data_IF_807748840173
#
_entry.id   IF_807748840173
#
_cell.length_a   1.000
_cell.length_b   1.000
_cell.length_c   1.000
_cell.angle_alpha   90.00
_cell.angle_beta   90.00
_cell.angle_gamma   90.00
#
_symmetry.space_group_name_H-M   'P 1'
#
loop_
_entity.id
_entity.type
_entity.pdbx_description
1 polymer ?
#
# COMPACT_ATOMS: atom_id res chain seq x y z
N UNK A 1 37.63 -0.24 0.39
CA UNK A 1 37.90 -0.42 2.04
C UNK A 1 37.19 -0.73 2.98
N UNK A 2 36.05 0.12 2.92
CA UNK A 2 34.91 -0.18 3.53
C UNK A 2 33.94 -2.09 3.67
N UNK A 3 34.00 -2.66 2.45
CA UNK A 3 33.99 -3.81 2.20
C UNK A 3 34.93 -5.08 2.90
N UNK A 4 36.22 -4.29 3.00
CA UNK A 4 36.88 -5.68 3.79
C UNK A 4 36.86 -5.35 5.50
N UNK A 5 36.01 -4.26 6.01
CA UNK A 5 35.64 -4.28 6.93
C UNK A 5 34.81 -5.08 7.34
N UNK A 6 33.48 -5.19 6.48
CA UNK A 6 32.31 -5.68 6.42
C UNK A 6 32.55 -7.68 6.90
N UNK A 7 33.22 -8.10 5.94
CA UNK A 7 34.04 -9.42 5.95
C UNK A 7 34.59 -9.50 7.45
N UNK A 8 35.46 -8.58 8.03
CA UNK A 8 36.11 -9.01 9.37
C UNK A 8 35.05 -8.76 10.57
N UNK A 9 34.11 -8.23 10.38
CA UNK A 9 33.18 -8.10 11.25
C UNK A 9 32.13 -9.42 11.93
N UNK A 10 31.66 -9.53 12.84
CA UNK A 10 30.70 -10.83 13.32
C UNK A 10 29.92 -10.78 12.68
N UNK A 11 28.98 -12.22 12.40
CA UNK A 11 28.17 -12.45 11.92
C UNK A 11 27.27 -11.44 11.93
N UNK A 12 26.60 -11.60 13.07
CA UNK A 12 25.76 -10.76 14.17
C UNK A 12 25.26 -9.43 12.98
N UNK A 13 26.86 -8.27 12.87
CA UNK A 13 27.16 -7.03 12.12
C UNK A 13 26.50 -7.32 10.93
N UNK A 14 27.55 -8.02 10.00
CA UNK A 14 27.10 -8.82 8.41
C UNK A 14 25.00 -9.16 8.13
N UNK A 15 24.55 -9.47 9.20
CA UNK A 15 22.96 -9.74 9.30
C UNK A 15 22.38 -7.95 9.06
N UNK A 16 22.98 -7.22 10.55
CA UNK A 16 22.31 -6.03 10.15
C UNK A 16 22.63 -5.04 9.05
N UNK A 17 23.88 -5.32 8.77
CA UNK A 17 24.46 -5.07 7.21
C UNK A 17 23.27 -4.85 5.71
N UNK A 18 23.57 -6.58 5.79
CA UNK A 18 22.25 -6.78 4.66
C UNK A 18 20.92 -6.44 5.14
N UNK A 19 20.46 -6.39 6.19
CA UNK A 19 19.44 -6.06 6.54
C UNK A 19 18.77 -4.15 6.25
N UNK A 20 19.72 -3.69 7.01
CA UNK A 20 19.76 -2.24 6.82
C UNK A 20 19.85 -2.36 4.79
N UNK A 21 20.47 -2.56 4.07
CA UNK A 21 20.79 -2.30 3.06
C UNK A 21 19.42 -2.22 2.14
N UNK A 22 18.24 -4.37 2.72
CA UNK A 22 17.41 -4.18 2.06
C UNK A 22 16.46 -3.43 2.26
N UNK A 23 16.33 -2.82 3.32
CA UNK A 23 15.00 -1.96 4.23
C UNK A 23 15.38 -0.33 3.18
N UNK A 24 16.20 -0.28 3.03
CA UNK A 24 16.50 0.88 2.26
C UNK A 24 16.17 1.03 0.55
N UNK A 25 16.75 -0.22 0.33
CA UNK A 25 16.18 -0.26 -1.16
C UNK A 25 14.77 -0.44 -1.07
N UNK A 26 14.32 -1.44 -0.56
CA UNK A 26 12.63 -1.80 -0.71
C UNK A 26 11.99 -0.14 -0.23
N UNK A 27 12.29 0.71 0.78
CA UNK A 27 11.73 1.73 1.50
C UNK A 27 12.08 3.13 0.31
N UNK A 28 12.94 3.19 -0.46
CA UNK A 28 13.18 3.70 -1.72
C UNK A 28 13.90 4.97 -1.54
N UNK A 29 15.22 4.88 0.18
CA UNK A 29 15.38 6.08 0.18
C UNK A 29 16.94 5.60 0.12
N UNK A 30 17.81 4.53 -0.28
CA UNK A 30 18.62 4.33 -1.21
C UNK A 30 20.53 5.42 -1.02
N UNK A 31 20.61 5.40 0.56
CA UNK A 31 21.70 6.61 0.73
C UNK A 31 23.07 5.83 -0.08
N UNK A 32 23.25 4.99 -0.80
CA UNK A 32 24.39 4.89 -1.58
C UNK A 32 25.41 4.59 -0.90
N UNK A 33 25.56 4.48 0.40
CA UNK A 33 26.58 4.53 1.47
C UNK A 33 27.10 2.32 0.89
N UNK A 34 26.04 1.65 0.65
CA UNK A 34 25.98 0.11 0.34
C UNK A 34 25.85 0.17 -0.89
N UNK A 35 26.15 -0.59 -2.05
CA UNK A 35 25.95 -0.51 -3.34
C UNK A 35 26.66 -1.47 -4.12
N UNK A 36 25.86 -2.42 -5.31
CA UNK A 36 26.67 -3.02 -5.66
C UNK A 36 27.46 -2.52 -6.66
N UNK A 37 28.84 -3.31 -7.14
CA UNK A 37 29.76 -2.71 -7.73
C UNK A 37 30.61 -3.58 -8.88
N UNK A 38 29.56 -4.92 -8.45
CA UNK A 38 29.99 -5.71 -9.32
C UNK A 38 28.68 -6.08 -10.44
N UNK A 39 29.29 -6.47 -11.78
CA UNK A 39 28.07 -7.07 -12.61
C UNK A 39 26.65 -7.77 -11.88
N UNK A 40 27.22 -9.00 -11.25
CA UNK A 40 26.37 -10.07 -10.89
C UNK A 40 25.62 -9.34 -9.70
N UNK A 41 25.96 -8.30 -8.75
CA UNK A 41 25.81 -7.76 -7.39
C UNK A 41 24.84 -6.68 -7.70
N UNK A 42 24.61 -6.12 -9.64
CA UNK A 42 23.78 -4.79 -9.83
C UNK A 42 22.52 -5.86 -10.56
N UNK A 43 22.70 -7.01 -11.33
CA UNK A 43 21.64 -7.48 -11.72
C UNK A 43 20.64 -8.19 -10.18
N UNK A 44 21.52 -8.40 -9.05
CA UNK A 44 20.46 -8.69 -7.94
C UNK A 44 19.92 -8.15 -7.29
N UNK A 45 20.55 -7.01 -7.24
CA UNK A 45 20.07 -5.51 -6.66
C UNK A 45 18.82 -5.07 -7.57
N UNK A 46 18.83 -5.36 -9.05
CA UNK A 46 17.43 -5.22 -9.84
C UNK A 46 16.82 -5.66 -9.26
N UNK A 47 16.99 -7.10 -9.46
CA UNK A 47 15.38 -8.19 -9.19
C UNK A 47 15.26 -7.80 -7.57
N UNK A 48 16.12 -7.39 -6.75
CA UNK A 48 15.41 -7.12 -5.25
C UNK A 48 14.84 -5.89 -5.39
N UNK A 49 14.61 -4.82 -6.30
CA UNK A 49 13.93 -3.74 -6.12
C UNK A 49 12.89 -3.99 -6.92
N UNK A 50 12.88 -4.84 -7.66
CA UNK A 50 11.77 -5.30 -8.99
C UNK A 50 10.31 -6.09 -7.80
N UNK A 51 11.07 -6.84 -7.19
CA UNK A 51 10.34 -7.32 -6.00
C UNK A 51 9.63 -6.40 -4.93
N UNK A 52 10.34 -5.68 -4.42
CA UNK A 52 10.04 -4.53 -3.13
C UNK A 52 9.31 -3.74 -3.85
N UNK A 53 9.45 -3.28 -5.06
CA UNK A 53 8.26 -2.64 -5.71
C UNK A 53 7.05 -2.84 -5.77
N UNK A 54 6.77 -4.51 -6.40
CA UNK A 54 6.14 -5.23 -6.37
C UNK A 54 4.54 -5.44 -5.21
N UNK A 55 5.80 -5.99 -4.38
CA UNK A 55 5.44 -5.39 -2.72
C UNK A 55 4.56 -4.80 -2.23
N UNK A 56 5.49 -4.12 -2.61
CA UNK A 56 4.72 -2.44 -1.83
C UNK A 56 3.46 -2.12 -2.46
N UNK A 57 3.51 -2.10 -3.64
CA UNK A 57 2.13 -2.06 -4.50
C UNK A 57 1.07 -2.45 -4.35
N UNK A 58 1.02 -4.27 -4.07
CA UNK A 58 0.16 -5.38 -3.88
C UNK A 58 -0.14 -4.48 -2.12
N UNK A 59 0.35 -4.24 -1.38
CA UNK A 59 0.57 -3.50 0.05
C UNK A 59 -0.28 -2.76 0.15
N UNK A 60 -0.29 -1.44 -0.96
CA UNK A 60 -0.86 -0.17 -1.06
C UNK A 60 -2.46 -0.53 -1.37
N UNK A 61 -2.45 -1.35 -2.84
CA UNK A 61 -3.66 -1.92 -3.13
C UNK A 61 -4.44 -2.50 -2.36
N UNK A 62 -4.06 -3.52 -1.22
CA UNK A 62 -4.66 -4.26 -0.18
C UNK A 62 -5.14 -2.84 0.52
N UNK A 63 -4.43 -2.42 1.10
CA UNK A 63 -5.07 -1.02 1.87
C UNK A 63 -6.02 -0.21 1.48
N UNK A 64 -5.88 0.26 0.25
CA UNK A 64 -6.91 0.60 -0.49
C UNK A 64 -8.08 0.26 -0.96
N UNK A 65 -7.90 -1.48 -1.09
CA UNK A 65 -9.33 -2.28 -0.93
C UNK A 65 -10.19 -2.19 0.68
N UNK A 66 -9.31 -2.02 1.76
CA UNK A 66 -9.18 -2.04 3.55
C UNK A 66 -10.51 -0.79 3.39
N UNK A 67 -9.86 0.51 2.97
CA UNK A 67 -10.59 1.74 3.01
C UNK A 67 -11.80 2.05 2.18
N UNK A 68 -11.85 1.49 0.81
CA UNK A 68 -12.76 1.48 -0.50
C UNK A 68 -13.76 0.45 0.51
N UNK A 69 -13.91 -0.60 1.28
CA UNK A 69 -14.95 -1.23 1.61
C UNK A 69 -15.13 -0.40 2.96
N UNK A 70 -14.42 -0.08 4.07
CA UNK A 70 -15.22 1.09 4.86
C UNK A 70 -15.53 1.65 4.31
N UNK A 71 -15.39 3.17 3.26
CA UNK A 71 -16.20 4.09 2.92
C UNK A 71 -17.48 3.19 2.05
N UNK A 72 -17.32 2.01 1.46
CA UNK A 72 -18.53 1.69 0.35
C UNK A 72 -19.82 1.25 1.40
N UNK A 73 -19.69 0.82 2.79
CA UNK A 73 -20.61 0.53 4.18
C UNK A 73 -21.22 1.92 4.45
N UNK A 74 -20.62 2.98 4.66
CA UNK A 74 -21.42 4.22 4.58
C UNK A 74 -21.86 5.04 3.12
N UNK A 75 -21.02 4.72 2.22
CA UNK A 75 -21.39 5.71 0.63
C UNK A 75 -22.41 4.77 -0.01
N UNK A 76 -22.75 3.60 0.18
CA UNK A 76 -23.85 2.71 -0.77
C UNK A 76 -25.31 2.93 0.74
N UNK A 77 -25.21 3.74 2.05
CA UNK A 77 -26.16 3.92 2.25
C UNK A 77 -26.86 5.23 2.23
N UNK A 78 -25.52 6.19 2.00
CA UNK A 78 -26.05 7.59 1.64
C UNK A 78 -26.60 7.58 0.24
N UNK A 79 -26.19 6.56 -0.70
CA UNK A 79 -26.32 6.98 -2.29
C UNK A 79 -27.78 5.81 -2.19
N UNK A 80 -28.10 4.71 -1.50
CA UNK A 80 -29.51 4.46 -1.69
C UNK A 80 -30.39 5.67 -1.00
N UNK A 81 -29.84 6.03 0.06
CA UNK A 81 -31.19 7.29 0.63
C UNK A 81 -31.20 8.68 -0.69
N UNK A 82 -30.12 8.54 -0.90
CA UNK A 82 -30.21 10.15 -2.26
C UNK A 82 -31.25 9.81 -3.15
N UNK A 83 -30.73 8.39 -4.26
CA UNK A 83 -31.70 8.03 -4.71
C UNK A 83 -33.44 7.47 -4.28
N UNK A 84 -33.59 7.42 -3.75
CA UNK A 84 -35.28 6.87 -2.31
C UNK A 84 -35.75 8.89 -2.68
N UNK A 85 -34.45 9.78 -2.06
CA UNK A 85 -35.21 11.26 -2.18
C UNK A 85 -35.23 11.14 -3.61
N UNK A 86 -34.28 11.41 -4.39
CA UNK A 86 -35.08 12.02 -5.85
C UNK A 86 -36.21 10.96 -6.61
N UNK A 87 -36.68 10.05 -6.22
CA UNK A 87 -37.32 9.02 -6.84
C UNK A 87 -38.82 9.74 -6.26
N UNK A 88 -38.77 10.24 -4.68
CA UNK A 88 -39.82 10.62 -3.86
C UNK A 88 -39.96 12.34 -4.66
N UNK A 89 -39.41 13.10 -4.93
CA UNK A 89 -39.00 14.23 -5.55
C UNK A 89 -39.88 14.00 -6.98
N UNK A 90 -39.60 13.49 -7.73
CA UNK A 90 -39.63 13.32 -9.17
C UNK A 90 -41.15 12.56 -9.28
N UNK A 91 -41.51 12.08 -8.59
CA UNK A 91 -43.20 11.15 -8.20
C UNK A 91 -43.92 11.82 -7.40
N UNK A 92 -43.86 12.91 -6.62
CA UNK A 92 -44.66 13.51 -5.78
C UNK A 92 -45.11 13.08 -4.86
N UNK A 93 -45.08 11.71 -4.15
CA UNK A 93 -45.12 10.96 -3.65
C UNK A 93 -46.25 11.29 -2.29
N UNK A 94 -47.74 10.65 -1.78
CA UNK A 94 -47.96 10.97 -0.74
C UNK A 94 -47.45 10.95 0.48
N UNK A 95 -47.05 11.43 1.50
CA UNK A 95 -46.79 10.88 2.82
C UNK A 95 -46.87 10.47 3.65
N UNK A 96 -47.82 9.44 3.55
CA UNK A 96 -47.88 7.95 4.04
C UNK A 96 -47.25 7.16 3.82
N UNK A 97 -46.81 7.40 2.11
CA UNK A 97 -45.90 6.46 1.93
C UNK A 97 -44.48 6.72 1.99
N UNK A 98 -43.58 8.10 2.01
CA UNK A 98 -42.36 8.88 2.96
C UNK A 98 -42.07 7.92 3.79
N UNK A 99 -43.22 8.19 5.03
CA UNK A 99 -43.10 7.89 6.62
C UNK A 99 -42.34 6.13 6.57
N UNK A 100 -43.44 5.63 5.91
CA UNK A 100 -43.13 3.98 6.09
C UNK A 100 -41.76 3.19 5.15
N UNK A 101 -41.38 4.36 4.22
CA UNK A 101 -39.96 3.98 3.51
C UNK A 101 -38.56 4.68 4.50
N UNK A 102 -38.28 5.09 5.13
CA UNK A 102 -37.86 5.86 6.47
C UNK A 102 -37.30 5.53 7.56
N UNK A 103 -38.62 4.36 8.12
CA UNK A 103 -38.43 3.30 8.89
C UNK A 103 -37.68 2.33 8.60
#
# INVERSE_FOLDING_TARGET
MKDAMVQNDSVSERYIYSFYWVVATVCGVGYGDIHATNKSERLFSMAVSIVGASGFGLIIGSLTKILENWHRETTTRARKLSMVQAFIHKKRLPRALKVRLMR
#
